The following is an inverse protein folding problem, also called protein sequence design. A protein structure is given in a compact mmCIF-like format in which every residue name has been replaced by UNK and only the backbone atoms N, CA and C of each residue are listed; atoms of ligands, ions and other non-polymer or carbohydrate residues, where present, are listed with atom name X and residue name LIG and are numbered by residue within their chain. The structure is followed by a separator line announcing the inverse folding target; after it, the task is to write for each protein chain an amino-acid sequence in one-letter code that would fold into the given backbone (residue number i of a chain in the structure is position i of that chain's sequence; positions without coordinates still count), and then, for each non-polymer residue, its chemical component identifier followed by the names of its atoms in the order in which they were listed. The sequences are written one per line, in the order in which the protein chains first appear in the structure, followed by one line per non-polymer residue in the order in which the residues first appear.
data_IF_675998155936
#
_entry.id   IF_675998155936
#
_cell.length_a   1.000
_cell.length_b   1.000
_cell.length_c   1.000
_cell.angle_alpha   90.00
_cell.angle_beta   90.00
_cell.angle_gamma   90.00
#
_symmetry.space_group_name_H-M   'P 1'
#
loop_
_entity.id
_entity.type
_entity.pdbx_description
1 polymer ?
#
# COMPACT_ATOMS: atom_id res chain seq x y z
N UNK A 1 21.04 -47.88 21.11
CA UNK A 1 21.30 -47.01 20.99
C UNK A 1 20.18 -45.96 20.58
N UNK A 2 19.18 -45.64 21.95
CA UNK A 2 17.93 -44.72 21.43
C UNK A 2 18.28 -43.55 22.01
N UNK A 3 18.96 -43.32 23.27
CA UNK A 3 18.60 -41.94 23.75
C UNK A 3 19.40 -41.02 22.86
N UNK A 4 20.32 -40.72 22.01
CA UNK A 4 20.20 -39.83 21.15
C UNK A 4 19.63 -40.05 20.03
N UNK A 5 18.92 -40.60 19.59
CA UNK A 5 17.82 -40.50 18.68
C UNK A 5 16.68 -39.25 19.35
N UNK A 6 16.07 -40.02 20.14
CA UNK A 6 14.91 -39.51 21.00
C UNK A 6 15.69 -38.28 21.47
N UNK A 7 16.77 -37.91 21.85
CA UNK A 7 17.00 -36.24 21.84
C UNK A 7 17.26 -34.96 20.66
N UNK A 8 17.37 -35.85 19.53
CA UNK A 8 17.57 -35.50 18.39
C UNK A 8 16.15 -35.21 17.98
N UNK A 9 14.89 -36.28 18.08
CA UNK A 9 13.65 -35.98 18.07
C UNK A 9 13.00 -34.88 18.63
N UNK A 10 12.94 -34.55 19.86
CA UNK A 10 12.63 -34.07 20.75
C UNK A 10 13.68 -32.33 20.27
N UNK A 11 14.44 -32.21 19.97
CA UNK A 11 15.14 -31.07 19.66
C UNK A 11 14.39 -30.24 18.20
N UNK A 12 14.21 -31.21 17.01
CA UNK A 12 13.69 -30.87 15.92
C UNK A 12 12.37 -31.16 16.22
N UNK A 13 11.69 -31.17 17.30
CA UNK A 13 10.22 -31.19 17.03
C UNK A 13 10.13 -29.98 18.24
N UNK A 14 11.09 -29.28 18.79
CA UNK A 14 11.05 -27.64 19.76
C UNK A 14 11.54 -26.64 18.64
N UNK A 15 12.29 -26.91 17.73
CA UNK A 15 12.72 -26.23 16.45
C UNK A 15 11.36 -26.32 15.46
N UNK A 16 10.84 -27.07 14.91
CA UNK A 16 9.42 -26.78 14.33
C UNK A 16 8.49 -25.64 15.03
N UNK A 17 8.33 -26.05 16.42
CA UNK A 17 7.51 -25.56 16.95
C UNK A 17 7.84 -23.96 16.88
N UNK A 18 9.24 -23.65 17.57
CA UNK A 18 9.17 -22.49 16.76
C UNK A 18 9.31 -21.66 15.36
N UNK A 19 9.89 -22.21 14.62
CA UNK A 19 9.39 -21.90 13.48
C UNK A 19 7.98 -21.54 13.11
N UNK A 20 6.93 -22.44 13.26
CA UNK A 20 5.33 -22.47 13.23
C UNK A 20 5.39 -20.95 14.40
N UNK A 21 5.54 -20.75 15.03
CA UNK A 21 5.15 -19.94 16.00
C UNK A 21 5.46 -18.74 14.95
N UNK A 22 7.07 -18.34 14.73
CA UNK A 22 7.93 -17.06 13.80
C UNK A 22 6.20 -16.86 12.50
N UNK A 23 6.25 -18.21 11.79
CA UNK A 23 5.32 -18.14 10.60
C UNK A 23 4.04 -17.23 11.22
N UNK A 24 3.66 -17.83 12.01
CA UNK A 24 2.29 -17.13 12.68
C UNK A 24 2.35 -15.45 12.69
N UNK A 25 3.31 -15.34 13.47
CA UNK A 25 3.86 -13.98 13.82
C UNK A 25 3.67 -12.82 12.55
N UNK A 26 4.77 -13.21 11.36
CA UNK A 26 4.95 -12.52 10.06
C UNK A 26 3.80 -12.49 9.64
N UNK A 27 3.13 -13.75 9.34
CA UNK A 27 1.72 -13.38 8.94
C UNK A 27 0.49 -12.49 9.46
N UNK A 28 0.47 -12.55 10.55
CA UNK A 28 -0.19 -11.81 11.08
C UNK A 28 -0.02 -10.27 10.76
N UNK A 29 1.41 -9.90 11.03
CA UNK A 29 2.00 -8.62 10.75
C UNK A 29 1.62 -8.06 8.98
N UNK A 30 2.14 -9.06 8.19
CA UNK A 30 1.55 -8.92 7.04
C UNK A 30 0.22 -8.92 6.69
N UNK A 31 -1.06 -9.43 7.44
CA UNK A 31 -2.10 -9.45 7.46
C UNK A 31 -2.06 -7.76 7.72
N UNK A 32 -2.08 -7.41 8.88
CA UNK A 32 -2.44 -6.13 9.36
C UNK A 32 -1.66 -4.71 8.74
N UNK A 33 -0.52 -5.25 8.08
CA UNK A 33 -0.24 -4.35 7.00
C UNK A 33 -1.11 -4.27 5.63
N UNK A 34 -0.83 -5.17 5.13
CA UNK A 34 -2.48 -5.17 3.98
C UNK A 34 -3.80 -4.66 4.11
N UNK A 35 -4.20 -4.63 5.50
CA UNK A 35 -5.62 -4.40 6.11
C UNK A 35 -5.46 -2.26 5.97
N UNK A 36 -3.86 -2.35 6.46
CA UNK A 36 -3.66 -0.64 6.81
C UNK A 36 -3.86 -0.06 5.63
N UNK A 37 -3.15 -0.85 4.45
CA UNK A 37 -2.59 -0.17 3.09
C UNK A 37 -4.31 -0.18 2.46
N UNK A 38 -5.28 -1.30 2.75
CA UNK A 38 -6.60 -1.26 1.80
C UNK A 38 -7.17 0.06 2.68
N UNK A 39 -7.07 0.40 4.25
CA UNK A 39 -7.76 1.80 4.86
C UNK A 39 -7.07 2.80 3.95
N UNK A 40 -5.67 3.00 4.29
CA UNK A 40 -5.12 4.00 3.40
C UNK A 40 -5.58 4.38 2.08
N UNK A 41 -5.65 2.89 1.17
CA UNK A 41 -6.35 3.16 -0.46
C UNK A 41 -7.37 3.87 -0.24
N UNK A 42 -8.31 3.46 0.26
CA UNK A 42 -9.80 3.75 0.49
C UNK A 42 -10.17 5.27 1.04
N UNK A 43 -9.88 5.44 2.04
CA UNK A 43 -9.69 7.22 2.42
C UNK A 43 -8.74 8.06 1.39
N UNK A 44 -8.09 7.66 0.27
CA UNK A 44 -7.35 8.37 -0.44
C UNK A 44 -8.37 8.17 -1.82
N UNK A 45 -8.94 7.42 -1.99
CA UNK A 45 -10.21 7.04 -2.88
C UNK A 45 -11.58 8.18 -2.62
N UNK A 46 -11.25 8.60 -1.51
CA UNK A 46 -12.65 9.11 -0.78
C UNK A 46 -12.20 10.72 -0.44
N UNK A 47 -10.65 11.41 -0.47
CA UNK A 47 -9.93 12.94 -1.31
C UNK A 47 -10.48 12.98 -2.72
N UNK A 48 -9.92 12.21 -3.58
CA UNK A 48 -9.41 12.17 -4.93
C UNK A 48 -11.60 12.09 -5.03
N UNK A 49 -12.23 11.89 -4.69
CA UNK A 49 -13.60 11.84 -5.41
C UNK A 49 -14.17 12.98 -4.65
N UNK A 50 -13.89 13.74 -3.62
CA UNK A 50 -14.51 15.28 -3.03
C UNK A 50 -13.69 15.77 -3.79
N UNK A 51 -12.25 15.65 -4.38
CA UNK A 51 -11.53 16.94 -5.39
C UNK A 51 -11.99 16.63 -6.71
N UNK A 52 -12.44 15.85 -7.28
CA UNK A 52 -12.92 15.59 -8.56
C UNK A 52 -14.24 16.44 -8.77
N UNK A 53 -15.57 15.97 -7.40
CA UNK A 53 -16.35 16.46 -7.23
C UNK A 53 -16.38 18.21 -7.46
N UNK A 54 -15.54 18.81 -6.72
CA UNK A 54 -15.26 20.08 -6.74
C UNK A 54 -15.11 20.99 -7.89
N UNK A 55 -14.18 20.13 -8.35
CA UNK A 55 -13.71 20.34 -10.18
C UNK A 55 -14.58 20.48 -10.72
N UNK A 56 -15.84 19.38 -11.27
CA UNK A 56 -16.52 19.31 -11.66
C UNK A 56 -17.69 20.76 -11.64
N UNK A 57 -17.95 21.19 -10.37
CA UNK A 57 -18.76 22.23 -9.55
C UNK A 57 -18.17 23.81 -10.04
N UNK A 58 -16.73 23.81 -10.88
CA UNK A 58 -15.94 24.64 -11.16
C UNK A 58 -16.08 24.58 -12.62
N UNK A 59 -15.69 23.50 -13.28
CA UNK A 59 -15.93 23.43 -14.86
C UNK A 59 -17.68 23.61 -15.33
N UNK A 60 -18.68 23.35 -14.51
CA UNK A 60 -20.12 23.71 -14.64
C UNK A 60 -20.25 25.26 -14.91
N UNK A 61 -19.24 25.85 -14.01
CA UNK A 61 -19.62 27.35 -13.72
C UNK A 61 -20.06 28.22 -15.38
N UNK A 62 -20.75 28.96 -15.57
CA UNK A 62 -21.61 29.40 -16.92
C UNK A 62 -20.34 30.65 -17.09
N UNK A 63 -19.30 30.77 -17.96
CA UNK A 63 -18.57 31.85 -18.67
C UNK A 63 -19.35 33.03 -18.20
N UNK A 64 -19.51 34.04 -17.79
CA UNK A 64 -20.22 35.47 -17.73
C UNK A 64 -19.02 36.52 -16.67
N UNK A 65 -19.46 37.13 -17.52
CA UNK A 65 -18.24 38.41 -17.10
C UNK A 65 -18.92 39.12 -15.93
N UNK A 66 -19.19 38.85 -15.06
CA UNK A 66 -20.13 39.24 -13.87
C UNK A 66 -18.83 38.89 -12.51
N UNK A 67 -19.10 39.74 -11.64
CA UNK A 67 -18.81 40.07 -9.94
C UNK A 67 -18.34 38.29 -9.77
N UNK A 68 -17.15 38.20 -9.02
CA UNK A 68 -16.83 37.40 -8.49
C UNK A 68 -17.52 36.58 -7.09
N UNK A 69 -18.48 35.53 -7.65
CA UNK A 69 -18.87 34.64 -6.10
C UNK A 69 -18.09 33.86 -5.61
N UNK A 70 -18.10 34.91 -4.21
CA UNK A 70 -16.92 33.65 -2.88
C UNK A 70 -17.62 32.27 -2.57
N UNK A 71 -19.04 32.02 -2.62
CA UNK A 71 -19.04 30.61 -2.72
C UNK A 71 -18.74 29.60 -3.53
N UNK A 72 -17.80 29.83 -4.30
CA UNK A 72 -17.14 28.70 -4.97
C UNK A 72 -15.39 29.19 -4.58
N UNK A 73 -15.16 29.96 -3.51
CA UNK A 73 -14.26 30.15 -2.98
C UNK A 73 -13.56 28.87 -2.77
N UNK A 74 -13.72 27.85 -1.69
CA UNK A 74 -12.98 26.51 -1.55
C UNK A 74 -13.07 25.85 -2.41
N UNK A 75 -13.85 25.20 -3.73
CA UNK A 75 -14.04 24.66 -5.33
C UNK A 75 -12.63 24.92 -5.16
N UNK A 76 -12.50 26.46 -5.77
CA UNK A 76 -11.54 27.22 -6.85
C UNK A 76 -10.08 26.46 -5.82
N UNK A 77 -10.03 27.19 -4.01
CA UNK A 77 -8.61 26.76 -3.55
C UNK A 77 -8.12 24.89 -3.79
N UNK A 78 -9.13 24.07 -3.53
CA UNK A 78 -9.26 22.72 -3.82
C UNK A 78 -8.98 22.01 -5.08
N UNK A 79 -9.45 22.85 -6.13
CA UNK A 79 -8.69 22.53 -7.36
C UNK A 79 -7.44 22.65 -7.82
N UNK A 80 -6.59 23.58 -7.23
CA UNK A 80 -5.14 23.37 -7.67
C UNK A 80 -4.89 22.58 -6.29
N UNK A 81 -4.97 21.94 -5.77
CA UNK A 81 -4.53 20.47 -4.88
C UNK A 81 -3.96 19.52 -6.04
N UNK A 82 -3.10 19.79 -6.48
CA UNK A 82 -2.63 18.49 -7.39
C UNK A 82 -1.87 17.20 -6.61
N UNK A 83 -2.87 16.43 -6.35
CA UNK A 83 -3.07 15.06 -6.39
C UNK A 83 -2.18 14.66 -5.05
N UNK A 84 -2.77 13.23 -4.47
CA UNK A 84 -2.38 13.00 -3.58
C UNK A 84 -1.33 11.70 -3.41
N UNK A 85 -0.08 12.06 -2.41
CA UNK A 85 0.92 11.15 -2.48
C UNK A 85 0.66 10.21 -1.59
N UNK A 86 0.29 9.18 -2.24
CA UNK A 86 -0.13 7.65 -2.26
C UNK A 86 1.47 6.63 -1.42
N UNK A 87 1.33 6.05 -0.07
CA UNK A 87 2.77 5.69 -0.22
C UNK A 87 2.30 4.31 0.88
N UNK A 88 1.84 3.18 0.33
CA UNK A 88 1.87 1.91 1.02
C UNK A 88 3.01 1.50 1.93
N UNK A 89 2.86 0.43 3.41
CA UNK A 89 3.24 0.66 3.83
C UNK A 89 4.18 -0.76 3.80
N UNK A 90 5.30 -1.37 4.33
CA UNK A 90 5.61 -2.75 3.58
C UNK A 90 6.29 -3.20 5.05
N UNK A 91 5.81 -2.91 5.90
CA UNK A 91 6.77 -3.61 7.02
C UNK A 91 6.68 -5.00 7.26
N UNK A 92 5.81 -5.63 7.45
CA UNK A 92 5.25 -7.08 7.58
C UNK A 92 5.92 -7.66 6.70
N UNK A 93 6.07 -7.09 5.05
CA UNK A 93 6.84 -7.80 4.34
C UNK A 93 8.33 -7.70 4.25
N UNK A 94 9.09 -6.71 4.56
CA UNK A 94 10.00 -6.61 5.06
C UNK A 94 10.70 -7.41 6.03
N UNK A 95 9.92 -7.60 7.18
CA UNK A 95 10.18 -8.41 8.38
C UNK A 95 9.95 -9.90 7.88
N UNK A 96 9.45 -10.73 6.94
CA UNK A 96 9.32 -11.78 6.65
C UNK A 96 10.51 -11.91 5.24
N UNK A 97 10.79 -10.70 4.41
CA UNK A 97 12.04 -10.82 3.82
C UNK A 97 13.58 -11.05 4.35
N UNK A 98 13.45 -10.10 5.51
CA UNK A 98 14.61 -10.50 6.91
C UNK A 98 14.73 -11.65 7.39
N UNK A 99 13.55 -12.27 7.27
CA UNK A 99 13.68 -13.83 8.45
C UNK A 99 13.73 -14.71 7.21
N UNK A 100 13.36 -14.02 6.07
CA UNK A 100 13.69 -15.09 4.88
C UNK A 100 12.42 -15.93 4.53
N UNK A 101 11.99 -16.30 3.08
CA UNK A 101 10.73 -16.29 2.53
C UNK A 101 10.23 -17.72 3.05
N UNK A 102 11.30 -18.66 3.32
CA UNK A 102 10.46 -20.05 3.39
C UNK A 102 10.25 -20.64 4.82
N UNK A 103 10.29 -19.43 5.66
CA UNK A 103 9.75 -19.56 7.30
C UNK A 103 8.31 -19.83 6.83
N UNK A 104 7.19 -19.11 5.56
CA UNK A 104 6.54 -19.26 5.25
C UNK A 104 5.56 -20.56 4.42
N UNK A 105 5.73 -21.62 4.99
CA UNK A 105 5.84 -23.23 4.60
C UNK A 105 4.53 -23.13 3.67
N UNK A 106 3.64 -22.67 3.54
CA UNK A 106 2.83 -22.32 2.57
C UNK A 106 3.08 -21.89 1.47
N UNK A 107 3.79 -22.67 0.19
CA UNK A 107 4.54 -22.39 -1.08
C UNK A 107 3.06 -21.25 -1.74
N UNK A 108 1.70 -21.34 -1.85
CA UNK A 108 1.45 -20.28 -2.96
C UNK A 108 1.17 -19.06 -2.14
N UNK A 109 0.66 -19.24 -0.81
CA UNK A 109 1.02 -18.01 -0.04
C UNK A 109 2.01 -17.56 0.32
N UNK A 110 2.95 -18.19 0.24
CA UNK A 110 4.49 -17.15 0.04
C UNK A 110 4.78 -16.28 -1.07
N UNK A 111 4.20 -17.04 -2.98
CA UNK A 111 4.55 -16.51 -3.87
C UNK A 111 3.19 -15.42 -3.53
N UNK A 112 1.80 -15.55 -3.39
CA UNK A 112 1.13 -14.52 -3.38
C UNK A 112 1.02 -13.20 -2.54
N UNK A 113 2.28 -13.53 -1.51
CA UNK A 113 3.06 -12.22 -0.89
C UNK A 113 3.89 -11.96 -1.53
N UNK A 114 5.09 -12.15 -2.00
CA UNK A 114 5.88 -11.94 -2.80
C UNK A 114 5.29 -11.21 -4.13
N UNK A 115 4.41 -11.70 -4.56
CA UNK A 115 3.82 -11.43 -6.35
C UNK A 115 3.33 -9.91 -5.44
N UNK A 116 2.54 -9.77 -4.47
CA UNK A 116 2.09 -8.27 -4.18
C UNK A 116 2.52 -7.14 -3.89
N UNK A 117 3.60 -7.64 -2.76
CA UNK A 117 5.02 -6.33 -1.96
C UNK A 117 5.68 -6.47 -2.95
N UNK A 118 6.50 -7.41 -3.38
CA UNK A 118 7.57 -7.27 -4.46
C UNK A 118 7.44 -6.58 -5.68
N UNK A 119 6.41 -7.15 -6.24
CA UNK A 119 6.07 -6.71 -8.04
C UNK A 119 5.20 -5.63 -8.05
N UNK A 120 4.03 -5.93 -7.70
CA UNK A 120 2.34 -5.44 -8.38
C UNK A 120 2.38 -3.77 -7.26
N UNK A 121 3.29 -3.93 -5.84
CA UNK A 121 3.32 -2.36 -5.33
C UNK A 121 4.24 -1.66 -6.13
N UNK A 122 5.86 -2.43 -6.11
CA UNK A 122 6.73 -1.57 -7.10
C UNK A 122 6.13 -1.12 -8.07
N UNK A 123 5.55 -2.03 -9.28
CA UNK A 123 5.00 -1.35 -10.39
C UNK A 123 4.39 -0.28 -10.42
N UNK A 124 3.25 -0.19 -9.01
CA UNK A 124 2.65 0.79 -9.40
C UNK A 124 2.89 2.11 -8.77
N UNK A 125 3.92 2.04 -7.78
CA UNK A 125 4.78 3.07 -7.17
C UNK A 125 5.65 3.94 -8.68
N UNK A 126 6.04 2.78 -9.53
CA UNK A 126 6.83 3.44 -10.60
C UNK A 126 6.11 4.08 -11.51
N UNK A 127 5.21 3.57 -11.65
CA UNK A 127 3.69 4.16 -12.52
C UNK A 127 3.29 5.21 -12.18
N UNK A 128 2.73 5.35 -10.86
CA UNK A 128 2.65 6.77 -9.97
C UNK A 128 3.92 7.63 -10.45
N UNK A 129 4.93 7.70 -10.09
CA UNK A 129 5.97 8.36 -9.94
C UNK A 129 5.69 8.94 -11.73
N UNK A 130 5.97 8.09 -12.82
CA UNK A 130 6.04 8.43 -14.12
C UNK A 130 4.77 9.44 -14.38
N UNK A 131 3.42 8.95 -14.11
CA UNK A 131 2.37 9.85 -14.54
C UNK A 131 2.45 11.70 -13.51
N UNK A 132 3.44 11.46 -12.41
CA UNK A 132 3.63 12.81 -11.64
C UNK A 132 4.63 13.57 -12.87
N UNK A 133 5.74 13.21 -12.75
CA UNK A 133 6.70 13.78 -13.49
C UNK A 133 6.38 14.35 -14.94
N UNK A 134 5.58 13.98 -15.68
CA UNK A 134 4.52 13.68 -17.11
C UNK A 134 4.25 15.08 -16.72
N UNK A 135 2.92 15.07 -15.63
CA UNK A 135 1.80 16.15 -15.61
C UNK A 135 2.85 17.23 -14.88
N UNK A 136 3.98 17.23 -14.37
CA UNK A 136 4.85 18.73 -14.09
C UNK A 136 5.23 18.89 -15.27
N UNK A 137 5.85 18.30 -16.30
CA UNK A 137 6.33 18.78 -17.60
C UNK A 137 5.28 19.68 -18.23
N UNK A 138 3.70 18.65 -18.25
CA UNK A 138 3.10 19.93 -18.99
C UNK A 138 2.75 21.22 -18.13
N UNK A 139 2.65 21.09 -17.37
CA UNK A 139 2.33 22.59 -16.17
C UNK A 139 3.26 23.55 -16.63
N UNK A 140 4.22 23.20 -17.13
CA UNK A 140 5.95 23.82 -17.26
C UNK A 140 5.50 24.52 -18.54
N UNK A 141 5.02 24.33 -19.66
CA UNK A 141 4.77 24.55 -21.34
C UNK A 141 3.63 25.21 -21.32
#
# INVERSE_FOLDING_TARGET
MIGILIALQINNWNERRKERILEREIITEIKNTIELNSKLLTDHISVIEGLNSRSDNIIALPNNDGEYDSTYEDDFYYCFYSGTNIYLLSDGYEGLKNTGFEIVQNVALRKSIINLFGIRYVQNAEFINFIKERSRYMSQS
#
